data_IF_798715561224
#
_entry.id   IF_798715561224
#
_cell.length_a   1.000
_cell.length_b   1.000
_cell.length_c   1.000
_cell.angle_alpha   90.00
_cell.angle_beta   90.00
_cell.angle_gamma   90.00
#
_symmetry.space_group_name_H-M   'P 1'
#
loop_
_entity.id
_entity.type
_entity.pdbx_description
1 polymer ?
#
# COMPACT_ATOMS: atom_id res chain seq x y z
N UNK A 1 -4.47 32.61 -10.16
CA UNK A 1 -3.20 32.08 -11.17
C UNK A 1 -3.35 31.55 -12.29
N UNK A 2 -3.70 30.46 -12.76
CA UNK A 2 -3.88 30.09 -14.35
C UNK A 2 -4.58 31.21 -15.25
N UNK A 3 -5.02 32.03 -15.01
CA UNK A 3 -5.65 33.18 -16.13
C UNK A 3 -4.60 34.01 -16.33
N UNK A 4 -3.29 34.64 -14.82
CA UNK A 4 -2.31 35.27 -15.07
C UNK A 4 -1.07 34.63 -15.78
N UNK A 5 -1.10 33.29 -15.81
CA UNK A 5 -0.11 32.52 -16.76
C UNK A 5 -0.37 32.37 -17.66
N UNK A 6 -1.69 32.44 -18.57
CA UNK A 6 -2.15 32.06 -19.72
C UNK A 6 -1.82 33.65 -20.73
N UNK A 7 -2.38 34.71 -19.18
CA UNK A 7 -1.84 36.11 -20.00
C UNK A 7 -0.20 36.30 -20.30
N UNK A 8 0.71 36.04 -19.41
CA UNK A 8 2.12 35.98 -19.49
C UNK A 8 2.65 35.36 -21.02
N UNK A 9 2.04 34.02 -20.83
CA UNK A 9 2.41 33.07 -21.93
C UNK A 9 1.57 34.02 -23.31
N UNK A 10 0.90 34.79 -23.26
CA UNK A 10 0.37 35.80 -24.57
C UNK A 10 1.02 36.82 -25.04
N UNK A 11 1.15 37.57 -23.44
CA UNK A 11 2.35 38.70 -23.69
C UNK A 11 3.91 38.19 -24.22
N UNK A 12 4.57 36.85 -24.15
CA UNK A 12 5.78 36.85 -24.00
C UNK A 12 5.69 36.69 -26.00
N UNK A 13 4.40 35.76 -26.37
CA UNK A 13 4.67 35.63 -27.91
C UNK A 13 4.25 36.95 -28.60
N UNK A 14 4.01 37.88 -28.05
CA UNK A 14 3.08 38.86 -28.72
C UNK A 14 4.75 40.01 -28.77
N UNK A 15 5.12 40.01 -27.54
CA UNK A 15 6.53 40.82 -27.63
C UNK A 15 7.42 40.45 -28.05
N UNK A 16 7.93 38.87 -28.53
CA UNK A 16 8.67 38.44 -29.04
C UNK A 16 8.22 38.93 -30.68
N UNK A 17 6.84 38.60 -31.38
CA UNK A 17 6.35 38.92 -32.58
C UNK A 17 6.87 40.06 -33.09
N UNK A 18 5.81 41.32 -31.89
CA UNK A 18 6.53 42.73 -32.30
C UNK A 18 8.03 43.27 -32.35
N UNK A 19 9.11 42.61 -31.49
CA UNK A 19 10.12 42.85 -31.92
C UNK A 19 10.91 42.36 -33.00
N UNK A 20 10.52 41.28 -33.42
CA UNK A 20 11.09 40.51 -34.34
C UNK A 20 10.44 41.66 -35.78
N UNK A 21 8.83 41.72 -35.89
CA UNK A 21 8.27 42.55 -37.16
C UNK A 21 9.19 44.12 -36.89
N UNK A 22 9.04 44.93 -35.87
CA UNK A 22 10.26 46.04 -35.64
C UNK A 22 11.10 46.02 -36.49
N UNK A 23 11.98 44.59 -36.11
CA UNK A 23 13.38 45.06 -36.80
C UNK A 23 13.33 44.92 -38.03
N UNK A 24 12.27 43.71 -38.85
CA UNK A 24 11.95 43.77 -39.77
C UNK A 24 11.98 44.65 -41.21
N UNK A 25 11.07 45.19 -40.05
CA UNK A 25 10.59 46.62 -40.94
C UNK A 25 12.22 47.80 -41.05
N UNK A 26 12.64 47.94 -40.14
CA UNK A 26 13.46 48.78 -40.05
C UNK A 26 14.88 47.65 -41.00
N UNK A 27 15.41 46.48 -41.39
CA UNK A 27 16.05 46.08 -42.18
C UNK A 27 17.20 45.97 -40.89
N UNK A 28 16.93 45.42 -39.46
CA UNK A 28 17.82 45.60 -39.13
C UNK A 28 17.79 44.22 -37.71
N UNK A 29 17.10 43.02 -38.63
CA UNK A 29 17.18 41.87 -38.29
C UNK A 29 18.19 41.39 -38.08
N UNK A 30 18.79 40.99 -36.84
CA UNK A 30 20.16 40.35 -36.51
C UNK A 30 19.83 38.58 -35.70
N UNK A 31 20.83 38.62 -35.42
CA UNK A 31 21.08 37.05 -34.16
C UNK A 31 20.57 37.68 -33.52
N UNK A 32 20.84 38.67 -33.00
CA UNK A 32 19.84 39.29 -30.90
C UNK A 32 19.01 39.33 -31.22
N UNK A 33 18.00 39.95 -32.50
CA UNK A 33 16.53 39.83 -32.25
C UNK A 33 16.20 38.34 -32.21
N UNK A 34 17.15 37.35 -33.33
CA UNK A 34 16.34 36.06 -32.75
C UNK A 34 16.71 35.20 -31.70
N UNK A 35 17.93 35.48 -31.26
CA UNK A 35 17.89 35.09 -29.84
C UNK A 35 16.89 35.91 -28.78
N UNK A 36 16.36 36.80 -29.08
CA UNK A 36 15.46 37.38 -28.07
C UNK A 36 13.96 36.81 -28.25
N UNK A 37 13.33 36.42 -29.48
CA UNK A 37 12.44 35.70 -29.72
C UNK A 37 12.63 34.85 -29.46
N UNK A 38 13.51 34.12 -29.78
CA UNK A 38 13.76 32.70 -28.81
C UNK A 38 13.43 32.17 -27.41
N UNK A 39 14.35 33.35 -26.75
CA UNK A 39 14.22 33.38 -25.19
C UNK A 39 12.51 33.98 -24.84
N UNK A 40 12.10 34.78 -25.39
CA UNK A 40 10.53 34.76 -25.63
C UNK A 40 10.19 33.81 -25.70
N UNK A 41 9.63 33.04 -26.62
CA UNK A 41 9.26 31.72 -26.87
C UNK A 41 9.87 30.69 -25.98
N UNK A 42 10.71 30.64 -25.30
CA UNK A 42 11.61 29.78 -23.66
C UNK A 42 10.13 30.09 -22.81
N UNK A 43 10.36 31.54 -22.38
CA UNK A 43 9.30 31.97 -21.46
C UNK A 43 7.60 31.48 -21.55
N UNK A 44 7.47 31.88 -22.56
CA UNK A 44 6.26 31.60 -22.94
C UNK A 44 5.58 30.12 -23.17
N UNK A 45 6.62 29.12 -23.46
CA UNK A 45 6.62 27.69 -23.04
C UNK A 45 6.56 27.84 -21.79
N UNK A 46 7.30 27.89 -20.62
CA UNK A 46 7.24 28.26 -19.27
C UNK A 46 5.77 28.49 -18.90
N UNK A 47 5.51 29.80 -19.40
CA UNK A 47 3.82 29.92 -18.79
C UNK A 47 2.93 29.46 -19.11
N UNK A 48 3.63 29.00 -19.89
CA UNK A 48 2.31 28.24 -20.20
C UNK A 48 1.90 26.48 -20.20
N UNK A 49 3.44 25.88 -19.60
CA UNK A 49 3.36 24.91 -18.65
C UNK A 49 3.10 25.19 -17.14
N UNK A 50 3.45 26.28 -16.97
CA UNK A 50 2.77 26.26 -15.58
C UNK A 50 1.28 27.23 -15.33
N UNK A 51 0.90 27.61 -16.49
CA UNK A 51 -0.58 27.69 -16.64
C UNK A 51 -1.17 26.29 -17.12
N UNK A 52 -0.72 25.48 -17.56
CA UNK A 52 -1.20 24.02 -17.80
C UNK A 52 -0.93 23.28 -16.59
N UNK A 53 0.19 23.42 -15.47
CA UNK A 53 0.12 22.57 -14.13
C UNK A 53 -1.57 23.21 -13.40
N UNK A 54 -1.87 24.23 -13.32
CA UNK A 54 -2.71 24.62 -12.87
C UNK A 54 -3.79 24.57 -13.63
N UNK A 55 -4.36 23.88 -14.83
CA UNK A 55 -5.36 23.44 -15.35
C UNK A 55 -6.17 22.74 -14.33
N UNK A 56 -5.88 21.79 -13.50
CA UNK A 56 -6.18 21.24 -12.28
C UNK A 56 -6.41 21.35 -11.55
N UNK A 57 -6.74 20.89 -10.26
CA UNK A 57 -6.70 21.26 -8.94
C UNK A 57 -5.54 21.95 -8.62
N UNK A 58 -5.20 23.38 -8.16
CA UNK A 58 -4.54 24.42 -7.56
C UNK A 58 -3.35 23.01 -6.61
N UNK A 59 -2.40 23.47 -6.96
CA UNK A 59 -1.02 23.00 -6.05
C UNK A 59 -1.26 23.40 -4.35
N UNK A 60 -1.83 24.46 -4.53
CA UNK A 60 -2.04 24.82 -3.35
C UNK A 60 -2.90 24.57 -2.37
N UNK A 61 -4.17 24.00 -3.12
CA UNK A 61 -5.72 23.79 -2.87
C UNK A 61 -5.01 22.18 -2.03
N UNK A 62 -4.55 21.46 -3.42
CA UNK A 62 -3.97 20.02 -3.16
C UNK A 62 -3.21 19.90 -1.73
N UNK A 63 -2.14 20.60 -1.70
CA UNK A 63 -1.36 20.74 -0.38
C UNK A 63 -2.27 20.59 0.99
N UNK A 64 -2.97 21.72 0.44
CA UNK A 64 -4.39 22.02 2.11
C UNK A 64 -5.14 20.51 2.08
N UNK A 65 -5.40 19.92 1.14
CA UNK A 65 -6.19 18.94 1.32
C UNK A 65 -5.34 17.71 1.87
N UNK A 66 -3.84 17.57 1.69
CA UNK A 66 -3.11 16.59 1.99
C UNK A 66 -2.80 16.89 3.32
N UNK A 67 -2.10 18.00 3.79
CA UNK A 67 -2.47 18.54 5.62
C UNK A 67 -4.36 18.04 6.01
N UNK A 68 -5.32 18.19 5.29
CA UNK A 68 -6.13 17.96 5.91
C UNK A 68 -6.21 16.27 6.15
N UNK A 69 -5.81 15.69 5.29
CA UNK A 69 -5.79 14.01 5.31
C UNK A 69 -5.01 13.68 6.64
N UNK A 70 -3.94 14.35 6.71
CA UNK A 70 -2.52 14.47 7.85
C UNK A 70 -3.44 14.83 9.17
N UNK A 71 -4.06 15.88 9.08
CA UNK A 71 -4.67 16.51 10.26
C UNK A 71 -5.86 15.50 10.71
N UNK A 72 -6.49 14.64 9.93
CA UNK A 72 -7.55 14.01 9.87
C UNK A 72 -6.85 12.81 10.69
N UNK A 73 -5.74 12.21 10.19
CA UNK A 73 -5.18 11.16 10.73
C UNK A 73 -4.65 11.25 12.32
N UNK A 74 -4.38 12.54 11.87
CA UNK A 74 -3.78 13.11 13.67
C UNK A 74 -4.68 13.35 14.44
N UNK A 75 -5.97 13.55 14.23
CA UNK A 75 -7.56 13.56 14.87
C UNK A 75 -7.61 12.33 15.12
N UNK A 76 -8.07 11.47 13.76
CA UNK A 76 -8.28 9.51 14.51
C UNK A 76 -7.17 9.79 15.91
N UNK A 77 -5.56 9.26 15.49
CA UNK A 77 -4.85 9.42 16.36
C UNK A 77 -4.80 9.70 17.94
N UNK A 78 -5.17 10.78 18.20
CA UNK A 78 -5.85 11.50 19.49
C UNK A 78 -7.04 11.21 19.78
N UNK A 79 -7.53 11.03 18.57
CA UNK A 79 -9.13 10.36 19.56
C UNK A 79 -8.82 8.94 20.20
N UNK A 80 -8.08 7.83 19.02
CA UNK A 80 -7.76 6.43 20.11
C UNK A 80 -6.87 6.81 21.10
N UNK A 81 -6.01 7.59 21.15
CA UNK A 81 -5.11 8.39 22.62
C UNK A 81 -5.78 8.36 23.19
N UNK A 82 -6.91 8.83 23.06
CA UNK A 82 -7.89 9.85 24.70
C UNK A 82 -8.92 8.47 24.91
N UNK A 83 -9.54 7.42 24.37
CA UNK A 83 -9.79 6.31 24.59
C UNK A 83 -9.01 5.37 25.22
N UNK A 84 -7.72 5.30 25.27
CA UNK A 84 -6.82 4.58 25.73
C UNK A 84 -7.31 4.39 27.54
N UNK A 85 -6.90 3.26 27.98
CA UNK A 85 -6.64 2.93 29.57
C UNK A 85 -5.59 3.66 29.58
N UNK A 86 -5.48 4.22 31.09
CA UNK A 86 -4.35 4.91 31.90
C UNK A 86 -3.28 4.29 32.16
N UNK A 87 -2.78 2.46 32.46
CA UNK A 87 -2.06 2.19 31.79
C UNK A 87 -1.53 2.15 30.87
N UNK A 88 -2.40 2.22 29.81
CA UNK A 88 -1.76 2.21 28.02
C UNK A 88 -1.18 3.25 28.01
N UNK A 89 -1.70 5.11 28.43
CA UNK A 89 -1.21 5.79 27.83
C UNK A 89 0.06 6.66 28.68
N UNK A 90 0.23 5.68 30.17
CA UNK A 90 1.30 5.99 30.81
C UNK A 90 2.69 4.87 29.79
N UNK A 91 2.21 3.46 29.27
CA UNK A 91 3.23 3.37 28.49
C UNK A 91 3.39 3.74 27.30
N UNK A 92 2.90 4.25 26.83
CA UNK A 92 2.65 5.10 24.83
C UNK A 92 4.13 6.09 25.81
N UNK A 93 3.75 7.09 26.65
CA UNK A 93 4.46 8.32 26.83
C UNK A 93 5.76 7.76 27.23
N UNK A 94 6.40 6.28 28.27
CA UNK A 94 7.34 5.73 28.87
C UNK A 94 8.13 6.01 27.39
N UNK A 95 7.78 4.48 26.66
CA UNK A 95 8.46 4.25 25.18
C UNK A 95 8.52 5.44 23.84
N UNK A 96 7.92 6.74 24.23
CA UNK A 96 7.93 7.70 23.64
C UNK A 96 9.33 8.37 23.60
N UNK A 97 9.85 8.40 24.92
CA UNK A 97 10.80 9.33 25.95
C UNK A 97 11.83 8.53 25.61
N UNK A 98 11.68 7.20 26.34
CA UNK A 98 12.89 6.13 25.81
C UNK A 98 13.53 6.37 24.15
N UNK A 99 12.29 6.13 23.15
CA UNK A 99 12.73 6.08 22.03
C UNK A 99 12.92 7.35 21.28
N UNK A 100 12.61 8.24 21.47
CA UNK A 100 13.05 9.83 21.47
C UNK A 100 14.72 9.86 22.25
N UNK A 101 14.73 9.44 23.18
CA UNK A 101 16.65 9.50 23.59
C UNK A 101 17.39 8.62 22.70
N UNK A 102 17.24 7.29 22.56
CA UNK A 102 17.66 6.39 21.87
C UNK A 102 18.00 6.77 20.60
N UNK A 103 17.01 7.26 19.57
CA UNK A 103 17.08 8.19 18.33
C UNK A 103 18.14 9.66 17.95
N UNK A 104 17.96 10.37 19.05
CA UNK A 104 18.77 11.34 19.47
C UNK A 104 20.24 10.92 19.67
N UNK A 105 20.33 9.92 20.75
CA UNK A 105 21.89 9.79 20.51
C UNK A 105 22.23 8.98 19.00
N UNK A 106 21.66 7.92 18.59
CA UNK A 106 21.87 7.65 17.38
C UNK A 106 22.07 8.63 16.24
N UNK A 107 21.55 9.96 16.20
CA UNK A 107 22.04 11.04 15.57
C UNK A 107 23.09 11.68 16.03
N UNK A 108 23.61 11.70 16.82
CA UNK A 108 24.31 11.83 17.74
C UNK A 108 25.79 11.22 17.57
N UNK A 109 25.98 9.39 17.31
CA UNK A 109 26.94 8.62 16.86
C UNK A 109 27.50 9.72 15.76
N UNK A 110 27.02 10.03 14.61
CA UNK A 110 27.28 10.50 13.64
C UNK A 110 28.65 11.98 13.64
N UNK A 111 27.96 12.57 14.28
CA UNK A 111 29.61 14.18 14.34
C UNK A 111 30.07 13.19 15.37
N UNK A 112 30.27 12.40 16.43
CA UNK A 112 31.04 12.17 17.55
C UNK A 112 32.36 11.18 16.68
N UNK A 113 31.59 10.80 15.84
CA UNK A 113 32.25 9.62 14.76
C UNK A 113 33.09 10.01 13.53
N UNK A 114 33.23 11.44 13.68
CA UNK A 114 33.52 11.91 12.45
C UNK A 114 33.04 12.22 11.08
N UNK A 115 31.83 11.90 11.50
CA UNK A 115 31.00 11.54 9.46
C UNK A 115 31.60 10.18 9.11
N UNK A 116 32.37 9.28 9.68
CA UNK A 116 32.85 8.07 9.07
C UNK A 116 32.05 7.25 8.63
N UNK A 117 32.16 6.28 7.99
CA UNK A 117 31.07 5.11 7.26
C UNK A 117 30.50 4.39 8.70
N UNK A 118 31.46 3.79 8.69
CA UNK A 118 30.97 3.16 10.46
C UNK A 118 30.22 3.73 11.18
N UNK A 119 30.28 4.93 11.58
CA UNK A 119 29.57 6.04 12.99
C UNK A 119 28.16 5.77 12.04
N UNK A 120 28.42 6.23 10.83
CA UNK A 120 26.98 6.57 10.18
C UNK A 120 26.36 4.87 10.57
N UNK A 121 26.52 4.17 10.30
CA UNK A 121 25.96 2.87 9.92
C UNK A 121 25.33 2.44 11.17
N UNK A 122 26.53 2.74 12.14
CA UNK A 122 25.94 2.51 13.44
C UNK A 122 24.74 3.27 14.12
N UNK A 123 24.77 4.59 13.90
CA UNK A 123 23.61 5.61 14.37
C UNK A 123 22.81 5.47 13.60
N UNK A 124 22.75 5.10 12.33
CA UNK A 124 21.54 4.66 11.71
C UNK A 124 20.65 3.83 12.58
N UNK A 125 21.79 2.49 12.95
CA UNK A 125 20.47 1.43 13.26
C UNK A 125 20.37 1.42 14.65
N UNK A 126 20.90 2.56 15.30
CA UNK A 126 20.42 2.70 16.87
C UNK A 126 19.15 3.77 16.51
N UNK A 127 19.00 4.45 15.21
CA UNK A 127 17.95 5.95 15.18
C UNK A 127 16.67 4.85 15.14
N UNK A 128 16.45 3.82 13.70
CA UNK A 128 15.89 2.93 13.63
C UNK A 128 15.62 2.19 14.81
N UNK A 129 15.85 1.91 15.69
CA UNK A 129 15.95 1.34 16.97
C UNK A 129 15.21 2.13 17.67
N UNK A 130 15.40 3.17 17.83
CA UNK A 130 14.42 4.38 18.77
C UNK A 130 13.10 4.28 18.22
N UNK A 131 13.05 5.06 16.41
CA UNK A 131 11.67 4.95 15.88
C UNK A 131 10.79 3.48 16.34
N UNK A 132 11.56 2.27 16.60
CA UNK A 132 10.93 1.10 16.88
C UNK A 132 10.45 0.84 18.11
N UNK A 133 11.17 1.60 19.07
CA UNK A 133 10.64 1.78 20.00
C UNK A 133 9.16 2.83 20.52
N UNK A 134 9.41 3.83 19.76
CA UNK A 134 7.74 4.21 19.80
C UNK A 134 6.80 3.82 19.03
N UNK A 135 6.98 2.89 18.38
CA UNK A 135 5.91 2.44 17.27
C UNK A 135 5.48 1.45 18.63
N UNK A 136 6.20 0.39 19.08
CA UNK A 136 5.92 -0.23 20.61
C UNK A 136 4.96 0.38 21.59
N UNK A 137 4.81 1.97 21.43
CA UNK A 137 4.41 2.34 22.57
C UNK A 137 2.53 2.04 22.59
N UNK A 138 2.00 2.21 21.42
CA UNK A 138 0.92 1.84 21.18
C UNK A 138 0.29 1.38 20.36
N UNK A 139 -1.11 0.26 20.06
CA UNK A 139 -1.76 -0.31 19.22
C UNK A 139 -1.55 0.53 17.69
N UNK A 140 -1.92 1.53 18.07
CA UNK A 140 -2.14 2.28 16.58
C UNK A 140 -0.90 2.85 15.70
N UNK A 141 0.36 3.29 16.64
CA UNK A 141 1.56 3.02 16.58
C UNK A 141 1.70 1.63 15.85
N UNK A 142 2.14 0.64 16.30
CA UNK A 142 2.71 -0.48 15.85
C UNK A 142 1.18 -0.95 14.53
N UNK A 143 0.52 -1.01 14.95
CA UNK A 143 -0.52 -1.34 13.79
C UNK A 143 -0.30 -0.35 12.16
N UNK A 144 0.06 0.80 12.47
CA UNK A 144 0.32 1.42 11.68
C UNK A 144 2.04 1.27 11.04
N UNK A 145 2.75 0.48 11.90
CA UNK A 145 4.09 -0.04 11.37
C UNK A 145 4.71 -0.71 10.86
N UNK A 146 3.39 -1.95 10.66
CA UNK A 146 4.08 -3.59 10.01
C UNK A 146 2.57 -3.70 10.05
N UNK A 147 2.92 -4.81 8.56
CA UNK A 147 1.32 -5.69 8.67
C UNK A 147 1.54 -7.13 8.70
N UNK A 148 2.86 -7.37 9.14
CA UNK A 148 3.09 -8.67 9.92
C UNK A 148 2.46 -9.31 10.71
N UNK A 149 2.41 -8.26 11.87
CA UNK A 149 1.29 -8.66 13.39
C UNK A 149 0.83 -7.49 13.62
N UNK A 150 -0.04 -7.35 14.64
CA UNK A 150 -0.85 -6.80 15.12
C UNK A 150 -0.84 -6.76 16.45
N UNK A 151 -1.28 -5.35 17.22
CA UNK A 151 -0.98 -5.49 18.66
C UNK A 151 -2.71 -4.85 18.69
N UNK A 152 -3.38 -5.95 20.27
CA UNK A 152 -4.45 -5.62 20.27
C UNK A 152 -4.33 -5.34 21.80
N UNK A 153 -5.38 -4.49 22.38
CA UNK A 153 -5.31 -3.76 23.80
C UNK A 153 -6.74 -4.33 24.04
N UNK A 154 -6.61 -5.12 25.46
CA UNK A 154 -8.38 -5.38 26.24
C UNK A 154 -8.27 -4.45 27.28
N UNK A 155 -9.50 -3.54 27.68
CA UNK A 155 -9.84 -3.00 28.80
C UNK A 155 -9.59 -3.42 30.20
N UNK A 156 -9.43 -5.11 30.00
CA UNK A 156 -9.33 -5.91 31.50
C UNK A 156 -8.15 -6.08 31.14
N UNK A 157 -7.56 -6.83 32.42
CA UNK A 157 -6.65 -7.72 32.29
C UNK A 157 -7.14 -9.31 31.72
N UNK A 158 -6.86 -9.85 30.89
CA UNK A 158 -7.42 -11.19 30.58
C UNK A 158 -5.89 -12.24 30.70
N UNK A 159 -6.54 -13.70 30.38
CA UNK A 159 -5.72 -14.96 30.24
C UNK A 159 -6.07 -15.36 28.99
N UNK A 160 -4.73 -16.09 28.03
CA UNK A 160 -5.08 -16.53 26.90
C UNK A 160 -6.55 -18.10 26.94
N UNK A 161 -6.62 -18.70 27.89
CA UNK A 161 -7.35 -19.38 27.99
C UNK A 161 -8.91 -19.33 28.03
N UNK A 162 -9.04 -17.69 28.34
CA UNK A 162 -10.34 -17.14 28.61
C UNK A 162 -10.64 -16.77 26.93
N UNK A 163 -9.46 -16.02 26.20
CA UNK A 163 -9.95 -16.08 24.65
C UNK A 163 -9.37 -17.20 24.03
N UNK A 164 -8.67 -18.38 24.00
CA UNK A 164 -9.33 -19.17 23.62
C UNK A 164 -10.42 -20.13 23.30
N UNK A 165 -11.16 -20.00 24.90
CA UNK A 165 -12.40 -21.20 24.95
C UNK A 165 -13.65 -19.98 24.24
N UNK A 166 -13.41 -18.37 23.86
CA UNK A 166 -14.19 -17.99 23.13
C UNK A 166 -13.62 -18.02 21.33
N UNK A 167 -12.51 -18.21 21.04
CA UNK A 167 -12.62 -19.01 19.55
C UNK A 167 -12.55 -19.94 19.32
N UNK A 168 -12.60 -21.25 20.17
CA UNK A 168 -12.28 -22.39 19.85
C UNK A 168 -12.87 -22.98 18.71
N UNK A 169 -13.89 -22.43 18.32
CA UNK A 169 -15.40 -23.04 17.64
C UNK A 169 -15.58 -22.29 16.33
N UNK A 170 -14.55 -21.05 16.13
CA UNK A 170 -14.63 -20.59 15.28
C UNK A 170 -13.75 -21.28 14.06
N UNK A 171 -14.37 -21.73 12.78
CA UNK A 171 -13.36 -22.19 12.04
C UNK A 171 -12.98 -21.14 10.92
N UNK A 172 -11.79 -21.62 10.52
CA UNK A 172 -11.64 -20.90 9.56
C UNK A 172 -10.70 -21.64 8.24
N UNK A 173 -9.91 -20.93 7.37
CA UNK A 173 -9.06 -22.31 6.48
C UNK A 173 -7.94 -22.57 7.07
N UNK A 174 -7.25 -22.41 8.30
CA UNK A 174 -6.58 -22.99 8.99
C UNK A 174 -7.38 -24.00 10.03
N UNK A 175 -8.27 -24.30 10.08
CA UNK A 175 -9.12 -24.93 11.40
C UNK A 175 -9.54 -23.94 12.08
N UNK A 176 -9.70 -24.70 13.79
CA UNK A 176 -9.84 -23.82 14.82
C UNK A 176 -8.75 -24.11 15.51
N UNK A 177 -8.85 -22.61 16.18
CA UNK A 177 -7.16 -22.70 17.51
C UNK A 177 -7.16 -23.72 18.21
N UNK A 178 -5.65 -24.05 18.66
CA UNK A 178 -5.57 -24.52 19.93
C UNK A 178 -4.20 -23.94 20.84
N UNK A 179 -4.41 -24.34 22.08
CA UNK A 179 -3.21 -23.25 22.96
C UNK A 179 -1.29 -24.99 23.13
N UNK A 180 -0.46 -23.75 22.44
CA UNK A 180 0.74 -24.30 22.44
C UNK A 180 2.05 -23.42 22.99
N UNK A 181 2.98 -23.78 23.03
CA UNK A 181 4.14 -23.06 23.48
C UNK A 181 4.99 -22.88 22.05
N UNK A 182 5.81 -21.64 22.21
CA UNK A 182 7.18 -21.42 21.04
C UNK A 182 8.02 -21.69 21.54
N UNK A 183 9.00 -22.15 20.86
CA UNK A 183 10.21 -22.30 21.29
C UNK A 183 10.99 -21.02 21.69
N UNK A 184 10.76 -19.79 21.77
CA UNK A 184 11.16 -18.52 22.01
C UNK A 184 10.54 -18.03 23.14
N UNK A 185 9.38 -18.20 23.49
CA UNK A 185 8.32 -17.41 24.20
C UNK A 185 8.20 -18.84 25.50
N UNK A 186 8.24 -18.52 26.74
CA UNK A 186 7.33 -19.07 27.83
C UNK A 186 6.17 -19.22 28.17
N UNK A 187 5.26 -17.94 27.47
CA UNK A 187 3.72 -18.10 27.75
C UNK A 187 2.81 -18.91 26.52
N UNK A 188 1.89 -19.63 27.05
CA UNK A 188 0.79 -20.16 26.27
C UNK A 188 0.83 -19.48 24.97
N UNK A 189 0.52 -19.63 23.97
CA UNK A 189 -0.34 -18.50 22.57
C UNK A 189 -1.51 -19.72 22.04
N UNK A 190 -2.33 -19.04 21.68
CA UNK A 190 -3.84 -19.69 20.58
C UNK A 190 -2.91 -19.64 19.26
N UNK A 191 -2.94 -20.63 18.81
CA UNK A 191 -2.26 -21.03 17.61
C UNK A 191 -3.45 -21.27 16.55
N UNK A 192 -3.63 -21.00 15.28
CA UNK A 192 -4.42 -21.70 13.97
C UNK A 192 -3.14 -22.26 12.96
N UNK A 193 -3.37 -24.00 12.78
CA UNK A 193 -2.19 -24.47 11.68
C UNK A 193 -1.61 -25.24 13.03
N UNK A 194 -0.07 -25.34 12.61
CA UNK A 194 -0.07 -25.34 11.10
C UNK A 194 -0.68 -25.80 9.79
N UNK A 195 -0.80 -25.48 8.69
CA UNK A 195 -1.14 -25.96 7.76
C UNK A 195 -0.19 -26.75 6.77
N UNK A 196 -0.57 -27.56 6.04
CA UNK A 196 0.48 -28.30 4.90
C UNK A 196 1.47 -27.62 4.19
N UNK A 197 1.73 -26.21 4.15
CA UNK A 197 2.97 -25.86 3.89
C UNK A 197 3.62 -24.99 4.93
N UNK A 198 3.15 -25.46 5.75
CA UNK A 198 3.97 -24.92 7.17
C UNK A 198 3.21 -23.49 8.48
N UNK A 199 2.74 -22.95 7.39
CA UNK A 199 2.38 -21.64 8.12
C UNK A 199 1.29 -22.07 9.12
N UNK A 200 1.14 -20.79 10.10
CA UNK A 200 0.89 -20.98 11.25
C UNK A 200 0.19 -19.38 11.12
N UNK A 201 -0.95 -18.90 11.95
CA UNK A 201 -1.44 -17.75 13.04
C UNK A 201 -0.70 -18.09 14.13
N UNK A 202 -0.96 -16.98 15.03
CA UNK A 202 -0.74 -17.24 16.43
C UNK A 202 -0.84 -15.69 17.17
N UNK A 203 -1.88 -16.04 18.18
CA UNK A 203 -2.00 -15.14 18.91
C UNK A 203 -1.36 -15.17 20.76
N UNK A 204 -0.88 -14.11 21.18
CA UNK A 204 -0.59 -14.10 22.85
C UNK A 204 -0.68 -13.21 22.97
N UNK A 205 -0.80 -13.07 25.04
CA UNK A 205 -0.51 -12.09 25.58
C UNK A 205 0.60 -12.06 26.22
N UNK A 206 1.00 -10.87 26.33
CA UNK A 206 1.80 -10.13 27.36
C UNK A 206 1.46 -10.50 28.80
N UNK A 207 2.49 -10.57 29.95
CA UNK A 207 2.40 -10.93 31.16
C UNK A 207 1.54 -10.31 31.86
N UNK A 208 1.17 -9.17 31.28
CA UNK A 208 -0.01 -8.18 31.93
C UNK A 208 -1.75 -8.62 31.92
N UNK A 209 -1.66 -9.21 30.44
CA UNK A 209 -2.93 -9.52 30.06
C UNK A 209 -3.73 -9.09 29.60
N UNK A 210 -2.92 -7.66 29.01
CA UNK A 210 -4.10 -6.04 28.83
C UNK A 210 -3.46 -5.93 27.19
N UNK A 211 -2.65 -6.80 26.81
CA UNK A 211 -1.74 -6.40 25.35
C UNK A 211 -1.59 -7.93 24.70
N UNK A 212 -2.31 -8.35 23.80
CA UNK A 212 -1.85 -9.37 23.22
C UNK A 212 -1.54 -8.96 21.39
N UNK A 213 -0.44 -9.86 20.86
CA UNK A 213 -0.38 -9.59 19.73
C UNK A 213 -0.03 -10.38 18.46
N UNK A 214 -0.87 -10.56 17.98
CA UNK A 214 -1.25 -11.68 16.43
C UNK A 214 -0.14 -11.66 15.58
N UNK A 215 0.68 -12.12 15.27
CA UNK A 215 1.23 -12.63 13.92
C UNK A 215 1.28 -14.21 13.34
N UNK A 216 1.96 -13.95 12.64
CA UNK A 216 1.67 -14.63 11.18
C UNK A 216 3.46 -15.74 11.16
N UNK A 217 3.78 -17.02 11.16
CA UNK A 217 4.84 -17.76 10.61
C UNK A 217 4.77 -18.94 10.00
N UNK A 218 5.99 -19.08 9.18
CA UNK A 218 5.73 -20.28 8.66
C UNK A 218 7.15 -21.11 9.13
N UNK A 219 7.98 -21.16 10.00
CA UNK A 219 9.37 -21.55 10.66
C UNK A 219 8.86 -22.63 11.47
N UNK A 220 8.86 -23.82 10.45
CA UNK A 220 8.69 -25.53 11.08
C UNK A 220 9.95 -25.56 12.14
N UNK A 221 9.11 -26.25 13.04
CA UNK A 221 9.52 -26.75 14.40
C UNK A 221 9.91 -25.89 15.30
N UNK A 222 9.15 -24.20 14.97
CA UNK A 222 9.28 -22.39 16.26
C UNK A 222 8.09 -23.27 17.20
N UNK A 223 6.76 -24.02 17.13
CA UNK A 223 6.41 -24.61 17.43
C UNK A 223 6.84 -25.60 18.81
N UNK A 224 6.94 -25.91 19.87
CA UNK A 224 7.73 -26.37 20.13
C UNK A 224 6.76 -27.78 21.20
N UNK A 225 5.49 -27.64 21.59
CA UNK A 225 4.36 -28.25 22.25
C UNK A 225 2.87 -27.67 21.78
N UNK A 226 2.24 -28.83 21.71
CA UNK A 226 0.55 -28.36 22.33
C UNK A 226 -0.12 -28.91 23.71
N UNK A 227 -0.70 -27.89 23.45
CA UNK A 227 -1.40 -27.91 25.20
C UNK A 227 -2.35 -28.96 25.26
N UNK A 228 -3.33 -28.79 23.90
CA UNK A 228 -4.44 -29.63 23.24
C UNK A 228 -4.07 -29.39 21.71
N UNK A 229 -5.25 -30.24 21.78
CA UNK A 229 -5.68 -30.47 19.71
C UNK A 229 -7.07 -29.04 19.06
N UNK A 230 -6.71 -28.74 18.44
CA UNK A 230 -7.58 -28.16 17.82
C UNK A 230 -9.13 -29.11 17.48
N UNK A 231 -10.37 -28.59 17.83
CA UNK A 231 -11.59 -29.03 17.48
C UNK A 231 -11.26 -29.46 16.43
N UNK A 232 -11.66 -28.04 15.39
CA UNK A 232 -11.41 -28.53 13.99
C UNK A 232 -10.12 -28.70 13.05
N UNK A 233 -9.84 -29.21 12.95
CA UNK A 233 -8.05 -29.73 12.64
C UNK A 233 -8.53 -28.70 10.72
N UNK A 234 -6.69 -28.55 10.68
CA UNK A 234 -6.27 -27.66 9.63
C UNK A 234 -6.78 -28.49 7.87
N UNK A 235 -7.42 -28.25 7.08
CA UNK A 235 -7.41 -28.78 5.45
C UNK A 235 -6.03 -29.01 5.35
N UNK A 236 -5.53 -30.10 5.05
CA UNK A 236 -4.94 -31.13 3.98
C UNK A 236 -4.03 -30.77 2.95
N UNK A 237 -4.83 -30.32 2.60
CA UNK A 237 -4.96 -30.22 0.98
C UNK A 237 -5.65 -28.79 0.75
N UNK A 238 -5.06 -27.24 -0.09
CA UNK A 238 -5.23 -26.26 -0.55
C UNK A 238 -5.09 -26.11 -1.60
N UNK A 239 -4.77 -27.03 -2.75
CA UNK A 239 -4.88 -27.10 -4.15
C UNK A 239 -3.39 -27.72 -4.42
N UNK A 240 -3.57 -28.69 -5.68
CA UNK A 240 -2.89 -28.89 -6.52
C UNK A 240 -1.40 -28.61 -7.45
N UNK A 241 -2.00 -26.88 -7.66
CA UNK A 241 -1.03 -26.06 -8.62
C UNK A 241 -0.63 -24.59 -7.71
N UNK A 242 0.56 -24.34 -8.36
CA UNK A 242 1.09 -22.58 -7.85
C UNK A 242 -0.07 -22.03 -7.57
N UNK A 243 -1.20 -22.09 -8.45
CA UNK A 243 -1.95 -20.50 -8.41
C UNK A 243 -3.02 -20.64 -6.86
N UNK A 244 -3.44 -22.31 -6.69
CA UNK A 244 -4.25 -22.28 -5.81
C UNK A 244 -3.04 -22.05 -4.37
N UNK A 245 -1.91 -22.15 -4.24
CA UNK A 245 -1.00 -21.97 -3.07
C UNK A 245 -0.94 -20.72 -2.93
N UNK A 246 -0.94 -19.56 -4.14
CA UNK A 246 -1.15 -18.37 -4.18
C UNK A 246 -2.24 -17.59 -3.87
N UNK A 247 -3.66 -18.31 -3.72
CA UNK A 247 -4.89 -18.09 -3.35
C UNK A 247 -4.56 -18.24 -1.79
N UNK A 248 -4.14 -19.76 -1.46
CA UNK A 248 -3.84 -19.57 -0.14
C UNK A 248 -3.35 -18.83 0.74
N UNK A 249 -1.97 -18.33 0.15
CA UNK A 249 -0.97 -17.34 1.04
C UNK A 249 -1.82 -16.10 1.32
N UNK A 250 -2.77 -15.57 -0.32
CA UNK A 250 -3.55 -14.04 0.03
C UNK A 250 -4.68 -14.41 0.94
N UNK A 251 -5.35 -15.91 0.77
CA UNK A 251 -6.34 -15.93 2.16
C UNK A 251 -5.96 -15.53 3.29
N UNK A 252 -4.68 -15.75 3.54
CA UNK A 252 -3.91 -15.73 5.31
C UNK A 252 -3.48 -14.77 5.62
N UNK A 253 -3.01 -13.67 4.61
CA UNK A 253 -3.33 -12.57 4.95
C UNK A 253 -4.57 -11.88 4.98
N UNK A 254 -5.74 -11.82 4.58
CA UNK A 254 -6.86 -11.68 4.65
C UNK A 254 -7.42 -12.10 5.94
N UNK A 255 -7.48 -13.58 6.58
CA UNK A 255 -7.58 -14.17 7.74
C UNK A 255 -6.82 -13.40 8.61
N UNK A 256 -5.76 -12.96 8.49
CA UNK A 256 -4.75 -12.23 9.72
C UNK A 256 -5.89 -11.03 10.14
N UNK A 257 -6.39 -10.23 9.04
CA UNK A 257 -7.11 -8.81 9.22
C UNK A 257 -8.54 -9.35 10.04
N UNK A 258 -8.99 -9.94 9.25
CA UNK A 258 -10.12 -11.07 9.99
C UNK A 258 -10.27 -10.84 11.58
N UNK A 259 -9.41 -11.75 11.44
CA UNK A 259 -8.58 -12.54 13.18
C UNK A 259 -8.52 -11.06 14.07
N UNK A 260 -7.58 -10.20 13.26
CA UNK A 260 -7.43 -9.32 14.38
C UNK A 260 -8.72 -8.47 14.55
N UNK A 261 -9.74 -8.09 13.45
CA UNK A 261 -10.92 -7.56 13.54
C UNK A 261 -11.99 -8.22 14.18
N UNK A 262 -11.72 -9.63 14.69
CA UNK A 262 -12.89 -10.33 15.44
C UNK A 262 -11.48 -9.88 16.97
N UNK A 263 -10.62 -10.16 17.11
CA UNK A 263 -10.34 -9.82 18.33
C UNK A 263 -10.31 -8.62 18.95
N UNK A 264 -10.48 -7.62 17.98
CA UNK A 264 -10.78 -6.57 18.47
C UNK A 264 -12.09 -6.01 19.09
N UNK A 265 -12.90 -6.62 18.32
CA UNK A 265 -14.49 -6.63 18.50
C UNK A 265 -14.55 -7.55 19.93
N UNK A 266 -13.89 -8.61 20.32
CA UNK A 266 -14.01 -9.21 21.73
C UNK A 266 -13.31 -8.57 22.73
N UNK A 267 -12.47 -7.51 22.48
CA UNK A 267 -12.17 -6.59 23.16
C UNK A 267 -13.24 -5.75 23.70
N UNK A 268 -13.94 -5.11 22.77
CA UNK A 268 -14.77 -4.01 23.01
C UNK A 268 -16.51 -4.77 23.66
N UNK A 269 -15.96 -6.12 23.53
CA UNK A 269 -18.09 -6.73 23.42
C UNK A 269 -17.67 -7.80 24.13
N UNK A 270 -17.14 -8.31 24.40
CA UNK A 270 -16.91 -9.58 24.72
C UNK A 270 -17.53 -10.76 24.03
N UNK A 271 -17.34 -10.23 22.53
CA UNK A 271 -17.97 -11.71 21.75
C UNK A 271 -16.99 -11.67 20.63
N UNK A 272 -16.61 -12.38 19.65
CA UNK A 272 -15.74 -12.44 18.73
C UNK A 272 -16.98 -12.34 17.16
N UNK A 273 -16.37 -11.99 16.25
CA UNK A 273 -16.93 -12.18 15.06
C UNK A 273 -16.58 -13.02 14.43
N UNK A 274 -17.31 -13.96 13.52
CA UNK A 274 -17.48 -14.86 12.52
C UNK A 274 -16.21 -14.08 11.66
N UNK A 275 -15.60 -15.15 11.17
CA UNK A 275 -14.38 -14.78 10.11
C UNK A 275 -15.41 -15.71 8.78
N UNK A 276 -15.27 -15.07 8.04
CA UNK A 276 -16.23 -15.10 6.87
C UNK A 276 -15.27 -16.14 5.78
N UNK A 277 -15.96 -17.64 5.86
CA UNK A 277 -14.96 -18.24 4.75
C UNK A 277 -14.80 -17.51 3.67
N UNK A 278 -13.45 -17.01 3.21
CA UNK A 278 -13.13 -16.74 1.76
C UNK A 278 -14.01 -17.47 0.53
N UNK A 279 -15.13 -17.13 -0.55
CA UNK A 279 -14.95 -18.07 -1.54
C UNK A 279 -13.22 -17.88 -2.24
N UNK A 280 -13.25 -19.15 -2.76
CA UNK A 280 -12.10 -18.95 -3.57
C UNK A 280 -11.39 -18.17 -4.01
N UNK A 281 -10.27 -17.48 -3.30
CA UNK A 281 -9.55 -15.74 -4.18
C UNK A 281 -9.35 -16.61 -5.01
N UNK A 282 -10.00 -15.71 -6.97
CA UNK A 282 -9.47 -16.50 -8.09
C UNK A 282 -7.76 -15.49 -8.54
N UNK A 283 -7.08 -16.24 -8.49
CA UNK A 283 -5.71 -15.92 -8.98
C UNK A 283 -5.61 -15.37 -10.82
N UNK A 284 -4.97 -14.14 -10.79
CA UNK A 284 -4.89 -14.21 -12.56
C UNK A 284 -3.56 -13.46 -12.61
N UNK A 285 -2.69 -13.65 -13.49
CA UNK A 285 -1.56 -13.30 -13.73
C UNK A 285 -1.90 -12.33 -14.48
N UNK A 286 -0.66 -11.16 -14.26
CA UNK A 286 -0.88 -9.80 -15.07
C UNK A 286 0.82 -9.89 -15.69
N UNK A 287 0.77 -9.86 -16.93
CA UNK A 287 1.90 -9.84 -18.04
C UNK A 287 2.27 -9.07 -18.59
N UNK A 288 3.66 -7.78 -18.48
CA UNK A 288 3.57 -6.96 -19.62
C UNK A 288 4.55 -7.49 -20.61
N UNK A 289 4.05 -7.27 -21.88
CA UNK A 289 4.40 -7.41 -23.36
C UNK A 289 4.98 -6.40 -23.55
N UNK A 290 6.25 -6.39 -24.29
CA UNK A 290 6.68 -5.21 -25.12
C UNK A 290 5.98 -4.84 -26.32
N UNK A 291 5.40 -3.41 -26.47
CA UNK A 291 5.39 -2.83 -27.31
C UNK A 291 6.13 -1.91 -27.82
N UNK A 292 6.75 -1.98 -29.21
CA UNK A 292 7.96 -1.06 -29.89
C UNK A 292 7.30 0.39 -29.88
N UNK A 293 5.78 0.58 -29.84
CA UNK A 293 5.20 1.91 -29.61
C UNK A 293 4.86 2.36 -28.53
N UNK A 294 4.61 1.40 -27.75
CA UNK A 294 3.74 1.67 -26.47
C UNK A 294 3.64 0.32 -25.16
N UNK A 295 2.78 0.26 -24.53
CA UNK A 295 3.09 -0.97 -23.62
C UNK A 295 1.44 -1.91 -24.03
N UNK A 296 1.73 -3.40 -23.05
CA UNK A 296 0.58 -4.38 -23.48
C UNK A 296 0.63 -5.32 -22.25
N UNK A 297 -0.19 -5.11 -21.77
CA UNK A 297 -0.88 -6.22 -20.53
C UNK A 297 -1.65 -6.81 -20.72
N UNK A 298 -1.61 -8.19 -20.59
CA UNK A 298 -2.25 -9.51 -20.85
C UNK A 298 -2.85 -10.00 -19.33
N UNK A 299 -3.95 -9.68 -18.81
CA UNK A 299 -4.24 -10.39 -17.79
C UNK A 299 -5.22 -11.62 -17.83
N UNK A 300 -4.68 -13.16 -17.47
CA UNK A 300 -5.07 -14.24 -17.87
C UNK A 300 -5.19 -14.72 -16.37
N UNK A 301 -6.37 -16.18 -17.11
CA UNK A 301 -6.70 -16.51 -15.80
C UNK A 301 -6.10 -17.80 -15.65
N UNK A 302 -6.42 -18.66 -14.41
CA UNK A 302 -5.75 -20.33 -14.19
C UNK A 302 -5.46 -21.15 -15.11
N UNK A 303 -6.03 -21.09 -16.38
CA UNK A 303 -6.28 -21.75 -17.91
C UNK A 303 -5.53 -21.08 -18.36
N UNK A 304 -4.59 -19.76 -18.21
CA UNK A 304 -3.87 -18.44 -19.54
C UNK A 304 -5.09 -18.68 -20.76
N UNK A 305 -6.05 -17.86 -20.26
CA UNK A 305 -6.99 -17.20 -20.45
C UNK A 305 -7.24 -16.00 -20.12
N UNK A 306 -6.75 -15.24 -21.70
CA UNK A 306 -6.75 -13.78 -21.57
C UNK A 306 -8.38 -13.19 -21.13
N UNK A 307 -8.56 -12.57 -20.14
CA UNK A 307 -9.40 -12.25 -19.80
C UNK A 307 -9.85 -10.73 -19.55
N UNK A 308 -8.62 -9.81 -19.92
CA UNK A 308 -8.69 -8.35 -20.44
C UNK A 308 -7.42 -7.66 -20.90
N UNK A 309 -7.48 -7.28 -22.03
CA UNK A 309 -6.30 -6.49 -22.58
C UNK A 309 -5.98 -5.15 -21.92
N UNK A 310 -4.93 -4.33 -21.73
CA UNK A 310 -4.67 -3.51 -21.80
C UNK A 310 -3.89 -2.79 -22.86
N UNK A 311 -4.24 -1.55 -23.41
CA UNK A 311 -3.46 -1.16 -24.03
C UNK A 311 -2.81 0.52 -23.78
N UNK A 312 -1.93 0.52 -24.36
CA UNK A 312 -1.12 2.08 -24.32
C UNK A 312 -0.52 2.56 -25.04
N UNK A 313 -0.61 3.53 -25.61
CA UNK A 313 0.38 4.30 -27.11
C UNK A 313 1.27 5.34 -26.22
N UNK A 314 2.35 5.78 -26.47
CA UNK A 314 3.31 6.72 -26.36
C UNK A 314 2.67 8.18 -26.71
N UNK A 315 2.62 8.70 -26.26
CA UNK A 315 3.27 8.70 -24.76
C UNK A 315 2.04 8.46 -23.89
N UNK A 316 2.49 7.63 -22.91
CA UNK A 316 1.80 6.44 -21.99
C UNK A 316 0.62 7.02 -20.93
N UNK A 317 0.09 8.27 -21.60
CA UNK A 317 -0.72 9.19 -20.65
C UNK A 317 -2.28 8.19 -21.01
N UNK A 318 -2.65 7.39 -21.56
CA UNK A 318 -4.03 6.88 -21.64
C UNK A 318 -3.80 5.45 -21.77
N UNK A 319 -3.96 4.44 -20.94
CA UNK A 319 -4.20 3.34 -21.07
C UNK A 319 -5.64 2.63 -20.80
N UNK A 320 -6.13 1.83 -21.55
CA UNK A 320 -7.02 1.17 -22.57
C UNK A 320 -7.11 -0.28 -21.83
N UNK A 321 -8.46 -0.49 -20.95
CA UNK A 321 -9.00 -2.52 -20.64
C UNK A 321 -9.70 -2.46 -21.59
N UNK A 322 -9.56 -3.54 -22.23
CA UNK A 322 -10.66 -4.22 -22.76
C UNK A 322 -11.20 -5.52 -22.37
N UNK A 323 -12.40 -6.07 -22.71
CA UNK A 323 -12.72 -7.14 -22.33
C UNK A 323 -12.60 -8.11 -23.74
N UNK A 324 -12.95 -9.64 -23.64
CA UNK A 324 -13.10 -10.68 -24.48
C UNK A 324 -13.46 -10.17 -26.09
N UNK A 325 -14.25 -9.18 -25.74
CA UNK A 325 -15.37 -8.62 -27.12
C UNK A 325 -14.34 -7.10 -27.56
N UNK A 326 -13.10 -6.90 -27.17
CA UNK A 326 -12.36 -5.73 -27.40
C UNK A 326 -12.91 -4.10 -27.46
N UNK A 327 -14.34 -4.54 -25.91
CA UNK A 327 -14.73 -3.99 -25.54
C UNK A 327 -14.32 -2.41 -24.78
N UNK A 328 -14.28 -1.41 -24.73
CA UNK A 328 -12.98 -0.66 -23.39
C UNK A 328 -14.42 -1.00 -22.04
N UNK A 329 -13.78 -1.15 -21.27
CA UNK A 329 -14.18 -1.16 -19.91
C UNK A 329 -13.57 -0.17 -19.03
N UNK A 330 -12.62 -0.26 -18.54
CA UNK A 330 -11.56 1.12 -18.22
C UNK A 330 -10.85 1.95 -18.98
N UNK A 331 -10.58 3.16 -18.61
CA UNK A 331 -9.97 4.00 -19.30
C UNK A 331 -8.85 4.56 -17.90
N UNK A 332 -7.43 4.35 -17.89
CA UNK A 332 -6.38 5.20 -16.89
C UNK A 332 -5.99 6.33 -17.47
N UNK A 333 -5.93 7.65 -17.26
CA UNK A 333 -5.75 8.97 -17.55
C UNK A 333 -4.51 9.23 -16.35
N UNK A 334 -3.07 9.12 -16.95
CA UNK A 334 -2.21 9.53 -15.94
C UNK A 334 -1.89 11.48 -15.92
N UNK A 335 -1.97 11.64 -14.83
CA UNK A 335 -1.85 13.45 -14.65
C UNK A 335 -0.18 13.61 -15.05
N UNK A 336 0.41 14.28 -15.74
CA UNK A 336 2.04 14.69 -15.85
C UNK A 336 1.91 16.12 -14.87
N UNK A 337 3.16 16.15 -14.80
CA UNK A 337 3.71 17.60 -14.36
C UNK A 337 3.30 17.79 -12.55
N UNK A 338 2.63 16.91 -11.81
CA UNK A 338 2.77 17.04 -10.50
C UNK A 338 3.57 15.94 -9.52
N UNK A 339 4.32 16.70 -8.57
CA UNK A 339 5.04 15.95 -7.69
C UNK A 339 5.12 14.93 -6.81
N UNK A 340 3.08 14.33 -7.16
CA UNK A 340 2.75 13.32 -6.74
C UNK A 340 1.95 12.20 -7.76
N UNK A 341 2.03 11.17 -7.77
CA UNK A 341 1.34 10.46 -8.96
C UNK A 341 -0.42 10.43 -8.92
N UNK A 342 -0.91 10.71 -9.87
CA UNK A 342 -1.79 10.89 -9.93
C UNK A 342 -2.79 10.31 -11.04
N UNK A 343 -4.16 9.41 -10.84
CA UNK A 343 -4.64 8.63 -12.14
C UNK A 343 -6.23 9.25 -12.13
N UNK A 344 -7.12 9.45 -13.03
CA UNK A 344 -8.03 9.77 -13.38
C UNK A 344 -8.31 8.47 -14.23
N UNK A 345 -9.73 7.23 -13.22
CA UNK A 345 -10.06 6.11 -13.56
C UNK A 345 -11.44 6.52 -14.55
N UNK A 346 -11.59 6.14 -15.47
CA UNK A 346 -12.98 6.05 -16.16
C UNK A 346 -13.31 4.74 -16.60
N UNK A 347 -14.79 4.78 -15.88
CA UNK A 347 -15.23 3.16 -16.25
C UNK A 347 -16.55 3.51 -17.20
N UNK A 348 -16.59 3.11 -18.50
CA UNK A 348 -17.84 2.77 -19.52
C UNK A 348 -17.48 4.63 -19.66
N UNK A 349 -15.96 5.31 -20.13
CA UNK A 349 -16.31 6.48 -20.36
C UNK A 349 -16.85 7.85 -19.66
N UNK A 350 -17.16 6.95 -18.41
CA UNK A 350 -17.51 7.74 -17.27
C UNK A 350 -16.73 8.05 -16.19
N UNK A 351 -16.48 9.24 -15.11
CA UNK A 351 -15.14 9.28 -14.27
C UNK A 351 -15.51 8.64 -13.19
N UNK A 352 -14.90 7.44 -12.63
CA UNK A 352 -15.35 6.34 -11.56
C UNK A 352 -14.41 7.13 -10.25
N UNK A 353 -13.34 7.60 -10.43
CA UNK A 353 -12.59 8.20 -9.57
C UNK A 353 -11.37 8.67 -9.79
N UNK A 354 -10.96 9.57 -9.01
CA UNK A 354 -9.51 10.18 -9.14
C UNK A 354 -8.63 9.12 -7.95
N UNK A 355 -7.91 8.15 -8.22
CA UNK A 355 -6.47 7.82 -7.50
C UNK A 355 -5.22 8.55 -7.10
N UNK A 356 -5.06 9.47 -6.16
CA UNK A 356 -4.13 10.09 -5.75
C UNK A 356 -3.30 9.70 -4.83
N UNK A 357 -1.77 9.46 -4.83
CA UNK A 357 -0.62 9.32 -4.03
C UNK A 357 -0.91 10.06 -2.77
N UNK A 358 -1.03 9.33 -1.63
CA UNK A 358 -0.81 10.29 -0.04
C UNK A 358 0.70 9.84 -0.04
N UNK A 359 0.79 11.45 0.74
CA UNK A 359 1.99 11.83 1.52
C UNK A 359 1.83 10.28 3.04
N UNK A 360 2.73 8.86 2.76
CA UNK A 360 2.64 8.40 3.67
C UNK A 360 4.54 8.44 4.39
N UNK A 361 4.95 7.74 5.66
CA UNK A 361 6.10 7.75 5.77
C UNK A 361 6.86 6.35 5.44
N UNK A 362 5.95 5.54 6.15
CA UNK A 362 6.41 3.97 5.88
C UNK A 362 6.00 2.89 4.78
N UNK A 363 4.97 3.48 4.08
CA UNK A 363 4.60 2.79 2.73
C UNK A 363 3.64 3.43 1.68
N UNK A 364 3.52 2.61 0.58
CA UNK A 364 3.05 3.78 -0.59
C UNK A 364 1.42 3.38 0.08
N UNK A 365 0.68 4.46 -0.28
CA UNK A 365 -0.92 4.93 -0.16
C UNK A 365 -0.95 5.64 -1.53
N UNK A 366 -2.28 5.06 -1.90
CA UNK A 366 -3.33 5.58 -2.49
C UNK A 366 -4.80 5.41 -2.22
N UNK A 367 -5.18 6.70 -2.58
CA UNK A 367 -6.91 7.16 -2.05
C UNK A 367 -7.39 7.40 -2.72
N UNK A 368 -8.81 7.16 -3.54
CA UNK A 368 -10.09 7.22 -4.47
C UNK A 368 -11.28 7.40 -3.90
N UNK A 369 -11.63 8.53 -3.81
CA UNK A 369 -13.45 8.29 -3.91
C UNK A 369 -14.27 8.34 -5.11
N UNK A 370 -15.14 6.79 -4.52
CA UNK A 370 -15.68 6.57 -5.66
C UNK A 370 -17.49 6.34 -4.91
N UNK A 371 -18.06 6.25 -6.07
CA UNK A 371 -19.83 5.98 -5.32
C UNK A 371 -20.05 5.53 -4.38
N UNK A 372 -19.19 4.31 -4.31
CA UNK A 372 -19.62 3.10 -3.34
C UNK A 372 -18.74 3.75 -2.01
N UNK A 373 -18.13 4.47 -2.14
CA UNK A 373 -17.32 5.15 -0.71
C UNK A 373 -15.92 5.53 -1.24
N UNK A 374 -14.64 5.00 -0.30
CA UNK A 374 -13.53 5.22 -0.28
C UNK A 374 -12.66 3.63 -0.72
N UNK A 375 -11.60 4.19 -1.31
CA UNK A 375 -11.23 2.90 -2.39
C UNK A 375 -9.64 3.50 -1.76
N UNK A 376 -9.12 2.46 -0.85
CA UNK A 376 -7.90 2.47 -0.55
C UNK A 376 -6.67 1.43 -1.48
N UNK A 377 -5.77 1.75 -1.93
CA UNK A 377 -4.13 1.03 -2.60
C UNK A 377 -3.72 0.83 -1.49
N UNK A 378 -2.71 0.01 -0.65
CA UNK A 378 -1.87 0.50 0.29
C UNK A 378 -0.76 -0.67 -0.15
N UNK A 379 0.75 -0.26 -0.38
CA UNK A 379 1.66 -1.48 0.18
C UNK A 379 2.25 -2.04 1.46
N UNK A 380 1.98 -3.48 1.35
CA UNK A 380 2.44 -4.55 2.44
C UNK A 380 3.60 -4.43 3.36
N UNK A 381 3.50 -3.43 4.00
CA UNK A 381 4.78 -3.55 4.64
C UNK A 381 5.59 -4.94 5.44
N UNK A 382 6.08 -4.86 5.08
CA UNK A 382 7.38 -6.06 5.28
C UNK A 382 7.26 -7.48 4.26
N UNK A 383 6.75 -7.38 3.15
CA UNK A 383 6.99 -8.68 2.20
C UNK A 383 8.27 -8.34 1.46
N UNK A 384 8.99 -8.95 0.65
CA UNK A 384 10.25 -8.82 -0.28
C UNK A 384 8.86 -8.59 -1.59
N UNK A 385 9.48 -7.62 -1.92
CA UNK A 385 8.56 -7.02 -3.53
C UNK A 385 7.78 -5.96 -3.08
N UNK A 386 7.01 -5.45 -4.16
CA UNK A 386 6.06 -4.31 -4.14
C UNK A 386 4.46 -5.04 -4.16
N UNK A 387 4.29 -5.32 -3.14
CA UNK A 387 3.00 -6.54 -2.73
C UNK A 387 2.15 -4.72 -2.04
N UNK A 388 0.74 -5.05 -3.29
CA UNK A 388 -0.36 -4.09 -2.32
C UNK A 388 -1.57 -4.45 -2.44
N UNK A 389 -2.54 -4.04 -1.30
CA UNK A 389 -3.91 -4.71 -0.28
C UNK A 389 -4.60 -4.05 -1.40
N UNK A 390 -5.35 -4.21 -1.89
CA UNK A 390 -7.03 -3.18 -1.63
C UNK A 390 -8.36 -3.28 -1.20
N UNK A 391 -8.55 -2.14 -1.23
CA UNK A 391 -9.61 -2.03 0.14
C UNK A 391 -10.61 -0.34 -0.56
N UNK A 392 -11.96 -1.12 -0.39
CA UNK A 392 -13.17 -0.39 -0.22
C UNK A 392 -13.74 -0.46 1.33
N UNK A 393 -14.11 0.90 1.60
CA UNK A 393 -15.04 1.16 3.02
C UNK A 393 -13.81 0.48 3.71
N UNK A 394 -12.76 -0.11 3.76
CA UNK A 394 -11.75 -0.89 5.03
C UNK A 394 -11.86 -2.40 4.85
N UNK A 395 -12.59 -3.01 3.68
CA UNK A 395 -13.11 -4.34 3.34
C UNK A 395 -12.33 -4.60 2.17
N UNK A 396 -11.39 -5.72 2.32
CA UNK A 396 -10.48 -5.95 1.25
C UNK A 396 -11.28 -6.38 0.13
N UNK A 397 -10.88 -6.03 -0.96
CA UNK A 397 -11.49 -6.75 -2.30
C UNK A 397 -10.55 -7.35 -3.44
N UNK A 398 -9.54 -7.42 -3.13
CA UNK A 398 -8.32 -7.78 -3.63
C UNK A 398 -6.96 -7.21 -3.25
N UNK A 399 -6.02 -8.21 -3.90
CA UNK A 399 -4.65 -7.94 -3.80
C UNK A 399 -4.26 -7.79 -5.26
N UNK A 400 -2.65 -7.03 -5.41
CA UNK A 400 -1.71 -7.04 -6.33
C UNK A 400 -0.45 -7.46 -5.73
N UNK A 401 0.14 -8.33 -6.18
CA UNK A 401 1.28 -8.89 -5.88
C UNK A 401 2.22 -9.17 -6.73
N UNK A 402 3.62 -8.64 -6.45
CA UNK A 402 4.77 -8.18 -7.18
C UNK A 402 5.45 -9.64 -7.71
N UNK A 403 6.46 -10.11 -8.37
CA UNK A 403 7.05 -10.28 -8.59
C UNK A 403 7.53 -11.35 -7.10
N UNK A 404 6.67 -12.54 -7.10
CA UNK A 404 7.36 -13.87 -6.32
C UNK A 404 7.84 -14.49 -7.63
N UNK A 405 9.35 -14.34 -7.38
CA UNK A 405 10.27 -15.50 -8.66
C UNK A 405 10.01 -16.88 -8.30
N UNK A 406 8.52 -17.55 -8.35
CA UNK A 406 7.68 -18.18 -8.41
C UNK A 406 7.89 -18.66 -9.64
N UNK A 407 8.14 -19.66 -10.26
CA UNK A 407 8.24 -20.46 -11.63
C UNK A 407 7.25 -20.83 -11.72
N UNK A 408 6.32 -20.34 -12.43
CA UNK A 408 4.96 -21.21 -12.65
C UNK A 408 5.33 -22.07 -14.16
N UNK A 409 5.67 -23.06 -13.90
CA UNK A 409 6.40 -23.94 -15.11
C UNK A 409 6.30 -23.10 -16.35
N UNK A 410 7.52 -22.73 -16.58
CA UNK A 410 7.76 -22.25 -18.26
C UNK A 410 7.58 -20.51 -18.41
N UNK A 411 7.80 -19.85 -17.75
CA UNK A 411 7.76 -18.46 -18.12
C UNK A 411 8.67 -17.40 -17.38
N UNK A 412 9.74 -16.93 -18.48
CA UNK A 412 10.97 -16.14 -18.20
C UNK A 412 10.20 -14.52 -17.98
N UNK A 413 9.65 -14.19 -18.02
CA UNK A 413 8.98 -12.85 -17.81
C UNK A 413 8.20 -12.21 -16.40
N UNK A 414 8.62 -10.37 -16.25
CA UNK A 414 7.98 -10.01 -15.33
C UNK A 414 6.74 -9.91 -14.83
N UNK A 415 5.88 -10.98 -13.96
CA UNK A 415 4.77 -11.27 -13.76
C UNK A 415 4.43 -10.55 -12.34
N UNK A 416 3.24 -10.04 -12.22
CA UNK A 416 2.72 -9.73 -11.29
C UNK A 416 1.08 -10.56 -11.29
N UNK A 417 1.16 -10.42 -9.88
CA UNK A 417 -0.14 -11.48 -9.65
C UNK A 417 -1.16 -10.64 -9.24
N UNK A 418 -2.82 -10.82 -9.59
CA UNK A 418 -3.89 -10.01 -9.32
C UNK A 418 -4.29 -10.83 -8.32
N UNK A 419 -4.92 -10.80 -7.24
CA UNK A 419 -6.04 -12.14 -6.68
C UNK A 419 -7.20 -10.79 -6.44
N UNK A 420 -8.39 -11.55 -6.95
CA UNK A 420 -9.66 -11.30 -6.73
C UNK A 420 -10.75 -11.69 -5.92
N UNK A 421 -11.23 -10.99 -4.54
CA UNK A 421 -11.81 -11.69 -3.57
C UNK A 421 -13.17 -11.44 -4.09
N UNK A 422 -13.61 -10.78 -4.99
CA UNK A 422 -15.29 -10.86 -5.39
C UNK A 422 -14.92 -10.33 -6.65
N UNK A 423 -14.75 -11.24 -8.49
CA UNK A 423 -14.94 -11.04 -9.24
C UNK A 423 -15.45 -9.54 -10.12
N UNK A 424 -17.04 -8.88 -9.30
CA UNK A 424 -17.17 -7.71 -9.79
C UNK A 424 -16.25 -6.54 -9.78
N UNK A 425 -15.38 -6.96 -9.28
CA UNK A 425 -13.81 -5.90 -9.11
C UNK A 425 -12.86 -6.26 -9.94
N UNK A 426 -12.81 -7.55 -10.26
CA UNK A 426 -11.69 -7.76 -11.29
C UNK A 426 -11.44 -6.67 -12.60
N UNK A 427 -11.82 -6.06 -12.85
CA UNK A 427 -11.61 -4.88 -14.25
C UNK A 427 -11.09 -3.88 -13.14
N UNK A 428 -11.12 -3.38 -12.31
CA UNK A 428 -10.80 -2.32 -11.27
C UNK A 428 -9.70 -2.53 -11.13
N UNK A 429 -9.16 -3.86 -10.33
CA UNK A 429 -7.76 -4.60 -9.78
C UNK A 429 -7.40 -4.41 -10.92
N UNK A 430 -7.47 -4.85 -11.95
CA UNK A 430 -6.61 -4.73 -13.73
C UNK A 430 -5.70 -3.12 -13.48
N UNK A 431 -6.80 -2.21 -13.70
CA UNK A 431 -6.77 -1.18 -13.52
C UNK A 431 -5.91 -0.44 -12.57
N UNK A 432 -5.88 -0.94 -11.34
CA UNK A 432 -5.15 -0.57 -10.17
C UNK A 432 -3.55 -1.75 -10.61
N UNK A 433 -3.54 -2.99 -10.98
CA UNK A 433 -2.18 -3.78 -11.62
C UNK A 433 -1.35 -2.57 -11.75
N UNK A 434 -2.13 -2.08 -13.67
CA UNK A 434 -1.29 -1.35 -14.22
C UNK A 434 -0.64 -0.12 -13.79
N UNK A 435 -1.20 0.50 -12.77
CA UNK A 435 -0.76 1.27 -12.07
C UNK A 435 0.15 1.26 -11.32
N UNK A 436 0.12 -0.25 -10.31
CA UNK A 436 1.37 -0.43 -9.64
C UNK A 436 2.70 -1.02 -10.15
N UNK A 437 2.32 -1.37 -11.73
CA UNK A 437 3.94 -1.32 -12.45
C UNK A 437 4.22 -0.41 -12.53
N UNK A 438 3.64 0.53 -13.30
CA UNK A 438 3.96 2.26 -13.75
C UNK A 438 4.54 2.33 -12.61
N UNK A 439 4.41 2.56 -11.06
CA UNK A 439 4.79 3.66 -10.04
C UNK A 439 6.08 2.62 -9.95
N UNK A 440 5.96 1.41 -9.70
CA UNK A 440 7.11 0.42 -9.77
C UNK A 440 8.33 1.01 -10.72
N UNK A 441 8.18 0.68 -11.72
CA UNK A 441 8.98 1.03 -12.97
C UNK A 441 9.69 2.43 -13.08
N UNK A 442 8.58 3.56 -12.56
CA UNK A 442 9.24 4.96 -12.47
C UNK A 442 9.93 4.57 -11.06
N UNK A 443 9.89 4.11 -10.09
CA UNK A 443 10.48 4.42 -8.96
C UNK A 443 12.01 3.56 -9.09
N UNK A 444 12.62 2.36 -10.17
CA UNK A 444 13.66 1.85 -10.70
C UNK A 444 14.15 2.28 -12.00
N UNK A 445 13.49 3.76 -12.71
CA UNK A 445 14.45 5.00 -12.96
C UNK A 445 15.03 6.09 -12.49
N UNK A 446 14.63 6.25 -11.07
CA UNK A 446 15.45 6.96 -10.02
C UNK A 446 16.50 6.02 -9.06
N UNK A 447 16.86 5.23 -9.65
CA UNK A 447 17.99 4.48 -8.65
C UNK A 447 19.34 4.46 -9.61
#
# INVERSE_FOLDING_TARGET
>A
MKIVWKILCVICVLLGALGAISDLVEGSFSEDTALTVMVMLIFAGIFGYLAWIWRSKSPVKRAAEQMSNVAEAMKESNKAYKEMSKSLKRRAWRYRIVGIIVAAFGIRLWPLGNWSSFWISVGAVVLIIGIAIIFLGSPNEYNASTDVGAMITFNRKMTIEEIYEAFKNIENPLGSCYLGHFRTMKQPAMIYGPADSGDYLYFWLTKGGEIGFLGSSFLEGFIKDKINEPLIPAKSDFGENTAAYICYHSDLILLQKQLKESLENYAKTGQPLLIARSQPSQVYTFTEDFKLTGQHFSLCDQNEEVIYEVDGTVPLINLYIYDKEHTEIFRLTKEIGHALATYHFYYKGELYGTLEKQFALIRDKFKMQVKEGTLELTEYAGSIGNNYTVALNGRMIGAIMDDLNLTIHNLIFDNAVVIAYDDKYLPLLTAMAVMVAREIARDEEDE
#
